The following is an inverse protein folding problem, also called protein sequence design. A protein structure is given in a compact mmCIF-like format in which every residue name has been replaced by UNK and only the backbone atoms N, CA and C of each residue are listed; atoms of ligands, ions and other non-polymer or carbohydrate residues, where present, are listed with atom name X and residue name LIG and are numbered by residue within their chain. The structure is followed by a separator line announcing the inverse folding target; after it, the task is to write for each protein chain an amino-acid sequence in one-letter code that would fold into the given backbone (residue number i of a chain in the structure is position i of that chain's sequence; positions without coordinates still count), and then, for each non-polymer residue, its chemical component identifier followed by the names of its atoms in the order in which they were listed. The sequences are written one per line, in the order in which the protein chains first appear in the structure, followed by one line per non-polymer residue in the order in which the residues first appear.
data_IF_562715395537
#
_entry.id   IF_562715395537
#
_cell.length_a   1.000
_cell.length_b   1.000
_cell.length_c   1.000
_cell.angle_alpha   90.00
_cell.angle_beta   90.00
_cell.angle_gamma   90.00
#
_symmetry.space_group_name_H-M   'P 1'
#
loop_
_entity.id
_entity.type
_entity.pdbx_description
1 polymer ?
#
# COMPACT_ATOMS: atom_id res chain seq x y z
N UNK A 1 -5.99 10.49 27.45
CA UNK A 1 -7.22 9.94 26.62
C UNK A 1 -7.45 8.90 25.82
N UNK A 2 -6.73 7.42 25.70
CA UNK A 2 -5.97 6.99 25.11
C UNK A 2 -7.32 6.77 24.48
N UNK A 3 -7.73 6.10 23.08
CA UNK A 3 -8.63 5.51 22.45
C UNK A 3 -8.98 3.74 22.86
N UNK A 4 -9.87 3.78 23.75
CA UNK A 4 -9.97 2.23 23.90
C UNK A 4 -9.99 1.70 22.93
N UNK A 5 -9.64 0.77 22.52
CA UNK A 5 -9.09 -0.16 21.38
C UNK A 5 -10.41 -1.43 21.36
N UNK A 6 -11.92 -0.74 21.60
CA UNK A 6 -13.31 -1.75 21.16
C UNK A 6 -13.17 -2.55 20.07
N UNK A 7 -12.62 -3.46 20.22
CA UNK A 7 -13.13 -4.67 18.77
C UNK A 7 -14.39 -4.60 18.98
N UNK A 8 -15.27 -3.27 18.29
CA UNK A 8 -16.48 -3.75 17.91
C UNK A 8 -16.39 -4.59 16.62
N UNK A 9 -15.83 -4.28 15.19
CA UNK A 9 -15.84 -5.23 13.92
C UNK A 9 -15.72 -6.65 14.33
N UNK A 10 -16.66 -7.35 13.30
CA UNK A 10 -16.71 -8.58 12.97
C UNK A 10 -16.06 -8.97 12.05
N UNK A 11 -15.54 -10.05 11.84
CA UNK A 11 -14.96 -10.60 10.11
C UNK A 11 -15.50 -12.26 10.23
N UNK A 12 -16.59 -12.49 9.38
CA UNK A 12 -17.54 -13.55 9.65
C UNK A 12 -16.62 -14.34 7.85
N UNK A 13 -16.36 -15.45 8.22
CA UNK A 13 -16.10 -16.41 7.23
C UNK A 13 -15.76 -17.39 7.20
N UNK A 14 -16.47 -18.33 5.93
CA UNK A 14 -16.66 -20.09 5.99
C UNK A 14 -15.44 -20.25 5.52
N UNK A 15 -15.11 -21.13 6.40
CA UNK A 15 -13.34 -22.39 5.66
C UNK A 15 -14.18 -23.41 5.66
N UNK A 16 -13.44 -24.17 4.72
CA UNK A 16 -13.09 -25.49 4.48
C UNK A 16 -12.68 -25.95 5.59
N UNK A 17 -13.18 -27.39 5.80
CA UNK A 17 -12.37 -28.03 7.36
C UNK A 17 -11.10 -28.32 7.42
N UNK A 18 -10.45 -28.55 6.20
CA UNK A 18 -9.14 -28.74 5.96
C UNK A 18 -8.06 -27.28 6.01
N UNK A 19 -8.37 -26.22 5.64
CA UNK A 19 -8.20 -24.46 5.95
C UNK A 19 -8.00 -24.39 7.40
N UNK A 20 -9.19 -25.14 7.77
CA UNK A 20 -9.37 -24.46 9.50
C UNK A 20 -8.62 -25.56 10.23
N UNK A 21 -7.71 -26.88 9.65
CA UNK A 21 -6.61 -27.33 10.55
C UNK A 21 -5.74 -27.30 10.20
N UNK A 22 -5.36 -26.40 9.41
CA UNK A 22 -4.11 -25.44 8.74
C UNK A 22 -3.80 -24.38 9.53
N UNK A 23 -5.25 -23.86 9.77
CA UNK A 23 -4.94 -22.67 10.67
C UNK A 23 -5.06 -22.92 12.31
N UNK A 24 -5.35 -23.41 12.67
CA UNK A 24 -5.52 -24.36 14.38
C UNK A 24 -4.16 -24.48 14.27
N UNK A 25 -2.77 -25.18 13.19
CA UNK A 25 -1.99 -25.85 13.54
C UNK A 25 -0.80 -24.62 13.56
N UNK A 26 -1.37 -23.55 12.61
CA UNK A 26 -0.15 -22.49 13.33
C UNK A 26 -0.36 -21.41 13.81
N UNK A 27 -1.67 -21.18 14.79
CA UNK A 27 -2.15 -20.47 15.64
C UNK A 27 -1.36 -21.26 16.54
N UNK A 28 -1.43 -22.95 17.30
CA UNK A 28 -0.26 -23.93 18.05
C UNK A 28 1.23 -23.01 18.09
N UNK A 29 1.27 -23.30 16.90
CA UNK A 29 2.84 -23.68 16.83
C UNK A 29 3.13 -21.38 17.39
N UNK A 30 2.63 -20.68 16.73
CA UNK A 30 3.07 -19.38 17.26
C UNK A 30 2.54 -19.24 19.51
N UNK A 31 1.39 -20.50 19.51
CA UNK A 31 1.35 -20.05 20.85
C UNK A 31 0.39 -18.98 20.93
N UNK A 32 -0.77 -19.04 20.00
CA UNK A 32 -1.89 -17.96 19.97
C UNK A 32 -3.17 -18.88 19.60
N UNK A 33 -4.16 -17.65 20.07
CA UNK A 33 -5.09 -18.54 19.88
C UNK A 33 -5.52 -18.62 18.36
N UNK A 34 -6.72 -19.26 17.78
CA UNK A 34 -6.83 -18.82 16.26
C UNK A 34 -7.64 -17.76 15.60
N UNK A 35 -8.49 -17.13 16.92
CA UNK A 35 -8.81 -16.12 15.68
C UNK A 35 -8.01 -14.67 15.62
N UNK A 36 -6.72 -14.81 17.10
CA UNK A 36 -5.77 -13.68 16.84
C UNK A 36 -4.83 -13.70 15.94
N UNK A 37 -4.75 -15.00 15.63
CA UNK A 37 -3.85 -15.65 14.33
C UNK A 37 -4.53 -15.29 13.10
N UNK A 38 -5.73 -15.07 13.28
CA UNK A 38 -6.66 -14.91 11.78
C UNK A 38 -6.43 -13.67 11.65
N UNK A 39 -6.99 -12.51 13.08
CA UNK A 39 -6.74 -11.11 13.03
C UNK A 39 -5.29 -11.02 12.05
N UNK A 40 -4.70 -11.43 12.95
CA UNK A 40 -2.70 -10.46 12.95
C UNK A 40 -2.23 -11.17 11.40
N UNK A 41 -2.69 -12.52 10.72
CA UNK A 41 -2.58 -12.85 9.23
C UNK A 41 -3.41 -11.95 8.49
N UNK A 42 -4.47 -11.45 8.65
CA UNK A 42 -5.49 -10.83 8.02
C UNK A 42 -4.82 -9.22 8.03
N UNK A 43 -4.36 -8.71 9.22
CA UNK A 43 -3.86 -7.69 9.28
C UNK A 43 -2.68 -7.42 8.26
N UNK A 44 -1.63 -8.36 8.55
CA UNK A 44 -0.24 -8.37 7.78
C UNK A 44 -0.45 -8.56 6.39
N UNK A 45 -1.50 -9.70 5.86
CA UNK A 45 -2.05 -9.75 4.31
C UNK A 45 -2.39 -8.61 3.77
N UNK A 46 -3.23 -7.74 4.05
CA UNK A 46 -3.55 -6.29 3.63
C UNK A 46 -2.72 -5.18 4.10
N UNK A 47 -1.43 -5.05 4.80
CA UNK A 47 -0.72 -3.88 4.73
C UNK A 47 0.20 -4.36 3.58
N UNK A 48 0.32 -5.87 3.33
CA UNK A 48 1.52 -6.26 2.10
C UNK A 48 0.70 -6.03 0.72
N UNK A 49 -0.71 -5.62 0.71
CA UNK A 49 -1.48 -5.70 -0.49
C UNK A 49 -1.63 -4.10 -0.35
N UNK A 50 -1.84 -3.76 0.24
CA UNK A 50 -1.83 -2.23 0.06
C UNK A 50 -0.59 -1.41 -0.44
N UNK A 51 0.54 -1.70 0.36
CA UNK A 51 1.97 -1.73 0.27
C UNK A 51 2.51 -1.31 -1.78
N UNK A 52 2.28 -2.74 -1.71
CA UNK A 52 2.07 -3.36 -3.05
C UNK A 52 1.66 -2.70 -4.24
N UNK A 53 0.19 -1.63 -3.80
CA UNK A 53 -0.12 -0.95 -4.86
C UNK A 53 -0.03 0.24 -4.84
N UNK A 54 0.40 1.08 -4.06
CA UNK A 54 1.05 2.30 -3.72
C UNK A 54 1.95 2.76 -2.91
N UNK A 55 2.95 1.56 -2.97
CA UNK A 55 4.83 2.42 -2.71
C UNK A 55 5.22 1.80 -3.76
N UNK A 56 5.92 3.25 -3.98
CA UNK A 56 6.98 3.13 -5.24
C UNK A 56 7.92 3.05 -4.19
N UNK A 57 8.56 1.58 -4.36
CA UNK A 57 9.60 1.07 -4.12
C UNK A 57 10.84 1.42 -4.64
N UNK A 58 11.84 2.49 -4.10
CA UNK A 58 12.90 2.86 -4.82
C UNK A 58 14.53 2.54 -4.14
N UNK A 59 15.29 1.90 -5.23
CA UNK A 59 17.01 1.41 -4.59
C UNK A 59 17.21 2.71 -4.06
N UNK A 60 18.30 2.58 -3.59
CA UNK A 60 18.94 3.60 -2.68
C UNK A 60 20.01 4.85 -3.69
N UNK A 61 20.18 4.34 -4.71
CA UNK A 61 20.45 5.04 -5.79
C UNK A 61 19.24 6.01 -6.41
N UNK A 62 17.97 5.49 -6.60
CA UNK A 62 16.58 6.11 -7.28
C UNK A 62 16.25 6.88 -6.17
N UNK A 63 16.24 6.59 -4.84
CA UNK A 63 16.10 7.97 -3.61
C UNK A 63 16.78 8.91 -3.59
N UNK A 64 18.10 8.37 -3.63
CA UNK A 64 19.12 10.12 -3.94
C UNK A 64 18.34 10.94 -5.29
N UNK A 65 18.53 9.82 -6.36
CA UNK A 65 18.06 10.95 -7.48
C UNK A 65 16.52 11.56 -7.84
N UNK A 66 15.51 11.38 -6.60
CA UNK A 66 14.42 11.58 -6.28
C UNK A 66 14.70 12.79 -5.39
N UNK A 67 15.16 12.54 -4.71
CA UNK A 67 15.88 13.39 -3.14
C UNK A 67 15.77 14.70 -4.04
N UNK A 68 16.78 14.66 -4.85
CA UNK A 68 17.94 15.55 -5.60
C UNK A 68 16.65 16.38 -6.58
N UNK A 69 16.06 15.65 -7.19
CA UNK A 69 14.98 16.60 -7.98
C UNK A 69 13.96 16.97 -7.55
N UNK A 70 13.78 16.50 -6.23
CA UNK A 70 12.80 17.38 -5.35
C UNK A 70 13.91 18.87 -4.92
N UNK A 71 15.00 18.82 -4.04
CA UNK A 71 15.40 19.65 -3.61
C UNK A 71 16.02 20.64 -4.69
N UNK A 72 16.66 20.43 -5.23
CA UNK A 72 17.15 21.02 -6.92
C UNK A 72 16.31 21.10 -8.03
N UNK A 73 15.67 21.22 -8.67
CA UNK A 73 14.45 20.42 -9.44
C UNK A 73 15.23 21.00 -10.83
N UNK A 74 15.72 20.28 -11.75
CA UNK A 74 16.00 20.54 -12.74
C UNK A 74 15.17 21.19 -13.66
N UNK A 75 15.24 22.75 -14.47
CA UNK A 75 14.81 22.91 -15.88
C UNK A 75 14.15 21.98 -16.70
N UNK A 76 12.56 22.24 -17.17
CA UNK A 76 12.03 21.60 -17.54
C UNK A 76 13.06 21.58 -19.18
N UNK A 77 13.06 20.36 -19.65
CA UNK A 77 13.58 20.22 -21.12
C UNK A 77 12.91 20.78 -22.00
N UNK A 78 13.30 21.23 -23.43
CA UNK A 78 12.33 22.06 -24.78
C UNK A 78 11.23 20.96 -25.30
N UNK A 79 11.21 19.66 -24.73
CA UNK A 79 10.64 18.81 -24.80
C UNK A 79 9.26 18.71 -24.35
N UNK A 80 9.73 19.13 -23.03
CA UNK A 80 8.59 19.20 -22.18
C UNK A 80 8.08 20.65 -22.07
N UNK A 81 8.44 21.61 -22.26
CA UNK A 81 7.87 22.97 -22.70
C UNK A 81 6.99 23.01 -23.79
N UNK A 82 7.31 22.43 -25.21
CA UNK A 82 6.62 22.08 -26.41
C UNK A 82 5.39 21.18 -25.93
N UNK A 83 5.60 20.25 -24.69
CA UNK A 83 4.16 19.54 -24.64
C UNK A 83 3.34 20.25 -24.12
N UNK A 84 3.51 20.64 -23.15
CA UNK A 84 3.09 21.85 -21.81
C UNK A 84 2.06 22.89 -23.09
N UNK A 85 2.86 23.43 -23.88
CA UNK A 85 2.19 24.27 -24.82
C UNK A 85 1.04 23.51 -25.73
N UNK A 86 1.69 22.31 -26.06
CA UNK A 86 0.50 21.73 -26.95
C UNK A 86 -0.71 21.52 -26.28
N UNK A 87 -0.16 21.21 -24.92
CA UNK A 87 -1.44 20.90 -24.46
C UNK A 87 -2.74 22.19 -23.91
N UNK A 88 -1.83 22.93 -23.17
CA UNK A 88 -2.74 24.33 -23.28
C UNK A 88 -3.34 24.57 -24.37
N UNK A 89 -3.13 24.06 -25.40
CA UNK A 89 -3.83 25.02 -26.53
C UNK A 89 -4.86 24.00 -26.99
N UNK A 90 -4.97 22.68 -26.48
CA UNK A 90 -6.07 21.77 -26.66
C UNK A 90 -6.67 22.20 -25.64
N UNK A 91 -6.39 22.54 -24.78
CA UNK A 91 -7.21 22.95 -22.84
C UNK A 91 -8.14 23.84 -23.17
N UNK A 92 -7.79 25.12 -24.31
CA UNK A 92 -8.17 26.30 -24.66
C UNK A 92 -9.53 26.40 -25.73
N UNK A 93 -9.12 24.97 -26.54
CA UNK A 93 -9.71 24.85 -28.00
C UNK A 93 -10.92 24.59 -27.68
N UNK A 94 -11.01 23.98 -26.46
CA UNK A 94 -12.73 22.87 -26.40
C UNK A 94 -13.02 23.76 -25.28
N UNK A 95 -12.73 24.88 -24.80
CA UNK A 95 -14.13 25.85 -24.27
C UNK A 95 -14.09 26.81 -25.13
#
# INVERSE_FOLDING_TARGET
MGAENNRTARLEARLAPEALATIKRAAEIQGRSVSDFVVVAAQEAAIRTIEETQIIRLSVEDQRIFADAILDPPAPSPGLQRAADAYRRLVKATK
#
